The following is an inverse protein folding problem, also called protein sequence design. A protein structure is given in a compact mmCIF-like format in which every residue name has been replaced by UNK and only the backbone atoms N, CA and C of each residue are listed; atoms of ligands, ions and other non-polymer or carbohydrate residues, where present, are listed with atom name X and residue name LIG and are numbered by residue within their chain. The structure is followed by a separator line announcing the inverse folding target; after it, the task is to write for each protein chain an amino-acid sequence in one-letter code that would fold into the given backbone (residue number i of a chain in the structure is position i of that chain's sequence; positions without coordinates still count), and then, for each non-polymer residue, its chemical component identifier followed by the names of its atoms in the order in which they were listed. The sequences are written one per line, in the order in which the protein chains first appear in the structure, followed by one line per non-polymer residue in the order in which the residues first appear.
data_IF_119030695910
#
_entry.id   IF_119030695910
#
_cell.length_a   1.000
_cell.length_b   1.000
_cell.length_c   1.000
_cell.angle_alpha   90.00
_cell.angle_beta   90.00
_cell.angle_gamma   90.00
#
_symmetry.space_group_name_H-M   'P 1'
#
loop_
_entity.id
_entity.type
_entity.pdbx_description
1 polymer ?
#
# COMPACT_ATOMS: atom_id res chain seq x y z
N UNK A 1 -23.67 -3.87 3.07
CA UNK A 1 -21.98 -3.62 2.95
C UNK A 1 -22.09 -2.53 1.90
N UNK A 2 -20.84 -1.66 2.03
CA UNK A 2 -20.77 -0.50 1.32
C UNK A 2 -20.17 -1.31 0.37
N UNK A 3 -20.22 -0.65 -1.35
CA UNK A 3 -19.78 -1.11 -2.09
C UNK A 3 -18.25 -0.28 -2.17
N UNK A 4 -17.06 -1.37 -2.27
CA UNK A 4 -15.53 -0.76 -2.15
C UNK A 4 -14.46 -0.58 -3.72
N UNK A 5 -14.42 1.20 -3.79
CA UNK A 5 -13.77 0.54 -5.32
C UNK A 5 -12.06 1.25 -5.13
N UNK A 6 -11.65 1.27 -5.94
CA UNK A 6 -10.01 2.08 -5.84
C UNK A 6 -10.75 3.25 -7.11
N UNK A 7 -9.94 4.20 -6.67
CA UNK A 7 -10.33 5.58 -7.05
C UNK A 7 -8.62 5.83 -7.67
N UNK A 8 -7.89 5.79 -8.89
CA UNK A 8 -6.63 6.09 -9.40
C UNK A 8 -6.25 6.79 -10.06
N UNK A 9 -5.89 7.69 -9.54
CA UNK A 9 -5.01 9.24 -10.09
C UNK A 9 -3.54 9.05 -10.78
N UNK A 10 -3.73 9.15 -12.30
CA UNK A 10 -2.53 9.67 -12.70
C UNK A 10 -1.60 10.68 -11.78
N UNK A 11 -0.27 10.17 -11.92
CA UNK A 11 0.75 10.71 -10.88
C UNK A 11 1.96 11.43 -11.55
N UNK A 12 1.68 12.46 -12.07
CA UNK A 12 2.71 13.45 -13.07
C UNK A 12 4.10 14.32 -11.81
N UNK A 13 4.83 13.86 -12.03
CA UNK A 13 5.98 14.09 -11.18
C UNK A 13 7.65 13.74 -11.69
N UNK A 14 8.68 13.65 -10.93
CA UNK A 14 10.14 13.34 -11.30
C UNK A 14 10.14 12.23 -10.26
N UNK A 15 10.57 12.30 -8.86
CA UNK A 15 10.86 11.33 -8.17
C UNK A 15 10.24 11.73 -6.35
N UNK A 16 9.88 10.60 -5.91
CA UNK A 16 9.60 10.64 -4.37
C UNK A 16 10.50 9.96 -3.50
N UNK A 17 10.35 10.22 -2.38
CA UNK A 17 10.88 9.20 -1.36
C UNK A 17 10.59 7.50 -1.29
N UNK A 18 11.18 6.54 -1.49
CA UNK A 18 10.94 5.45 -1.00
C UNK A 18 9.68 5.16 0.07
N UNK A 19 9.77 6.56 1.15
CA UNK A 19 9.17 6.11 2.20
C UNK A 19 8.05 7.11 2.36
N UNK A 20 7.64 7.35 1.29
CA UNK A 20 6.98 8.92 1.03
C UNK A 20 5.45 8.80 1.83
N UNK A 21 5.02 7.75 2.02
CA UNK A 21 3.27 7.34 2.23
C UNK A 21 3.17 8.54 3.40
N UNK A 22 3.96 8.57 4.34
CA UNK A 22 3.10 9.39 5.45
C UNK A 22 3.30 11.44 5.26
N UNK A 23 4.43 11.22 4.38
CA UNK A 23 4.18 13.16 3.85
C UNK A 23 3.29 13.20 2.10
N UNK A 24 2.54 11.92 2.09
CA UNK A 24 1.75 11.97 0.92
C UNK A 24 0.63 11.67 1.88
N UNK A 25 0.05 11.65 2.94
CA UNK A 25 -0.78 11.69 3.71
C UNK A 25 -1.05 13.11 4.21
N UNK A 26 0.23 13.44 4.33
CA UNK A 26 0.07 14.45 5.37
C UNK A 26 -0.37 16.08 4.23
N UNK A 27 0.06 15.16 3.14
CA UNK A 27 -0.34 16.56 2.29
C UNK A 27 -1.71 16.75 1.13
N UNK A 28 -2.28 15.39 1.42
CA UNK A 28 -3.72 15.11 1.18
C UNK A 28 -4.57 15.80 2.36
N UNK A 29 -3.84 15.51 3.12
CA UNK A 29 -4.86 15.75 4.79
C UNK A 29 -4.74 17.25 4.60
N UNK A 30 -3.70 18.11 4.36
CA UNK A 30 -3.53 19.67 4.87
C UNK A 30 -4.53 20.34 3.67
N UNK A 31 -4.18 19.93 2.55
CA UNK A 31 -5.45 20.77 1.37
C UNK A 31 -7.17 20.15 1.73
N UNK A 32 -7.17 18.90 1.91
CA UNK A 32 -8.43 18.41 2.19
C UNK A 32 -8.74 17.48 3.73
N UNK A 33 -8.97 18.37 4.68
CA UNK A 33 -8.82 17.77 6.01
C UNK A 33 -9.84 16.51 6.28
N UNK A 34 -11.13 16.77 5.88
CA UNK A 34 -11.99 15.65 6.37
C UNK A 34 -11.90 13.94 5.78
N UNK A 35 -10.45 13.58 4.92
CA UNK A 35 -9.89 12.80 4.82
C UNK A 35 -9.73 12.15 6.24
N UNK A 36 -9.04 12.76 7.50
CA UNK A 36 -9.01 12.74 8.76
C UNK A 36 -10.00 11.45 9.41
N UNK A 37 -11.60 12.17 9.07
CA UNK A 37 -12.56 11.18 9.79
C UNK A 37 -12.93 9.86 8.12
N UNK A 38 -12.28 9.98 7.17
CA UNK A 38 -13.06 9.52 6.10
C UNK A 38 -13.02 7.43 6.78
N UNK A 39 -14.12 7.12 6.56
CA UNK A 39 -13.60 5.55 7.45
C UNK A 39 -13.89 4.98 5.78
N UNK A 40 -12.94 3.67 6.26
CA UNK A 40 -12.73 2.90 4.58
C UNK A 40 -12.06 3.58 3.83
N UNK A 41 -10.95 4.42 4.15
CA UNK A 41 -10.17 5.08 3.43
C UNK A 41 -8.65 4.04 3.13
N UNK A 42 -8.31 3.56 2.15
CA UNK A 42 -6.95 3.50 2.28
C UNK A 42 -5.87 4.09 1.24
N UNK A 43 -4.87 4.67 1.58
CA UNK A 43 -3.58 5.59 0.34
C UNK A 43 -2.45 4.51 0.10
N UNK A 44 -2.71 3.93 -1.03
CA UNK A 44 -1.40 3.31 -1.51
C UNK A 44 0.07 4.14 -1.77
N UNK A 45 0.66 3.06 -1.53
CA UNK A 45 2.18 4.04 -1.52
C UNK A 45 2.11 4.04 -3.47
N UNK A 46 2.85 5.16 -3.66
CA UNK A 46 2.44 5.62 -5.37
C UNK A 46 3.90 4.65 -5.47
N UNK A 47 3.61 3.65 -6.80
CA UNK A 47 4.99 2.76 -7.31
C UNK A 47 5.74 4.04 -8.00
N UNK A 48 6.86 3.60 -8.11
CA UNK A 48 7.79 3.62 -8.91
C UNK A 48 8.98 2.87 -9.21
N UNK A 49 10.36 3.17 -9.80
CA UNK A 49 11.55 2.76 -10.32
C UNK A 49 12.61 3.16 -9.32
N UNK A 50 12.69 2.36 -8.24
CA UNK A 50 13.94 2.51 -7.19
C UNK A 50 15.20 2.73 -7.90
N UNK A 51 15.88 4.14 -7.23
CA UNK A 51 17.08 4.71 -7.61
C UNK A 51 18.05 4.05 -7.02
N UNK A 52 18.18 2.81 -5.74
CA UNK A 52 18.85 2.39 -4.75
C UNK A 52 19.35 3.47 -3.96
N UNK A 53 19.21 4.65 -3.88
CA UNK A 53 19.38 5.79 -2.59
C UNK A 53 18.64 6.37 -1.81
N UNK A 54 17.47 5.15 -1.61
CA UNK A 54 16.00 5.68 -1.21
C UNK A 54 15.14 6.57 -1.60
N UNK A 55 15.21 6.69 -2.93
CA UNK A 55 14.30 7.32 -3.71
C UNK A 55 13.59 6.58 -4.82
N UNK A 56 12.06 7.09 -4.83
CA UNK A 56 11.49 6.27 -6.70
C UNK A 56 11.68 7.61 -7.62
N UNK A 57 11.90 6.81 -9.18
CA UNK A 57 11.58 7.71 -10.11
C UNK A 57 9.82 7.63 -10.54
N UNK A 58 9.61 8.52 -10.50
CA UNK A 58 8.46 8.28 -11.13
C UNK A 58 8.15 7.90 -12.63
N UNK A 59 6.75 7.07 -13.34
CA UNK A 59 7.10 7.01 -14.65
C UNK A 59 5.62 7.28 -15.28
N UNK A 60 5.22 6.91 -16.27
CA UNK A 60 3.55 7.24 -16.48
C UNK A 60 2.77 6.04 -16.20
N UNK A 61 3.55 5.53 -15.57
CA UNK A 61 2.39 4.12 -15.00
C UNK A 61 1.93 4.87 -13.12
N UNK A 62 2.93 5.62 -12.47
CA UNK A 62 2.91 6.18 -11.72
C UNK A 62 1.20 6.75 -11.16
N UNK A 63 0.79 5.91 -9.77
CA UNK A 63 -0.77 6.08 -9.64
C UNK A 63 -1.10 6.05 -7.90
N UNK A 64 -1.43 7.40 -7.80
CA UNK A 64 -1.94 7.40 -6.83
C UNK A 64 -3.00 6.72 -6.29
N UNK A 65 -3.63 5.38 -5.71
CA UNK A 65 -4.81 4.80 -5.51
C UNK A 65 -5.40 5.19 -4.22
N UNK A 66 -6.58 5.43 -4.09
CA UNK A 66 -7.51 5.79 -2.99
C UNK A 66 -8.35 4.14 -2.80
N UNK A 67 -8.35 3.26 -2.06
CA UNK A 67 -9.34 2.75 -1.60
C UNK A 67 -10.71 3.18 -0.81
N UNK A 68 -11.43 3.06 -1.52
CA UNK A 68 -12.52 3.62 0.02
C UNK A 68 -14.10 3.09 -0.71
N UNK A 69 -15.24 3.36 0.29
CA UNK A 69 -16.76 3.27 -0.07
C UNK A 69 -16.92 3.96 -1.33
N UNK A 70 -17.89 3.73 -2.14
CA UNK A 70 -18.43 4.32 -3.26
C UNK A 70 -18.82 5.78 -3.14
N UNK A 71 -19.31 5.55 -2.02
CA UNK A 71 -20.33 6.99 -1.46
C UNK A 71 -19.16 8.51 -1.07
N UNK A 72 -18.05 7.89 -0.95
CA UNK A 72 -17.32 8.92 -0.31
C UNK A 72 -16.34 9.29 -1.53
N UNK A 73 -16.68 8.80 -2.85
CA UNK A 73 -15.87 9.23 -3.75
C UNK A 73 -15.93 11.17 -4.02
N UNK A 74 -17.04 11.55 -3.94
CA UNK A 74 -17.42 13.01 -4.41
C UNK A 74 -16.23 13.82 -3.31
N UNK A 75 -15.99 13.28 -1.67
CA UNK A 75 -15.48 13.43 -0.82
C UNK A 75 -13.82 13.81 -1.27
N UNK A 76 -13.13 13.14 -2.20
CA UNK A 76 -11.99 12.87 -2.85
C UNK A 76 -11.55 13.28 -4.40
N UNK A 77 -12.91 13.60 -4.90
CA UNK A 77 -12.91 13.81 -6.19
C UNK A 77 -12.13 14.98 -6.48
N UNK A 78 -12.20 16.06 -5.56
CA UNK A 78 -11.60 17.19 -5.50
C UNK A 78 -9.99 17.39 -5.59
N UNK A 79 -9.05 16.33 -5.41
CA UNK A 79 -7.86 15.91 -5.58
C UNK A 79 -7.16 16.17 -6.82
N UNK A 80 -8.51 15.87 -8.11
CA UNK A 80 -8.71 15.40 -9.06
C UNK A 80 -7.46 17.14 -9.80
N UNK A 81 -6.59 16.96 -10.73
CA UNK A 81 -6.22 18.24 -11.18
C UNK A 81 -4.94 18.64 -10.39
N UNK A 82 -4.92 18.36 -8.81
CA UNK A 82 -4.36 19.61 -7.98
C UNK A 82 -2.91 18.94 -7.70
N UNK A 83 -2.10 19.78 -7.50
CA UNK A 83 -0.68 19.59 -7.21
C UNK A 83 -0.36 19.48 -5.49
N UNK A 84 0.38 18.35 -5.20
CA UNK A 84 0.69 18.23 -3.55
C UNK A 84 2.34 18.10 -3.61
N UNK A 85 2.63 19.15 -2.80
CA UNK A 85 3.95 19.38 -1.95
C UNK A 85 4.13 17.58 -1.05
N UNK A 86 4.63 16.83 -1.83
CA UNK A 86 5.02 15.59 -1.11
C UNK A 86 6.46 15.47 -0.33
N UNK A 87 6.67 16.93 0.50
CA UNK A 87 7.76 17.08 1.67
C UNK A 87 8.71 17.48 0.65
N UNK A 88 8.87 18.52 -0.10
CA UNK A 88 9.51 19.49 -1.07
C UNK A 88 9.41 18.37 -2.30
N UNK A 89 8.78 17.53 -2.84
CA UNK A 89 8.66 17.11 -4.13
C UNK A 89 6.93 17.10 -4.77
N UNK A 90 6.94 18.53 -5.46
CA UNK A 90 6.03 18.26 -6.11
C UNK A 90 5.45 17.24 -7.26
N UNK A 91 3.77 17.16 -6.95
CA UNK A 91 3.40 16.00 -7.83
C UNK A 91 2.17 16.85 -8.01
N UNK A 92 1.61 16.36 -9.45
CA UNK A 92 0.32 16.84 -9.91
C UNK A 92 -0.57 15.40 -9.96
N UNK A 93 -1.90 15.29 -9.81
CA UNK A 93 -3.00 14.03 -9.80
C UNK A 93 -3.43 15.03 -10.85
N UNK A 94 -3.86 13.65 -11.93
CA UNK A 94 -4.56 13.72 -12.86
C UNK A 94 -6.12 13.53 -13.06
N UNK A 95 -7.12 13.48 -13.45
CA UNK A 95 -8.10 12.26 -13.68
C UNK A 95 -8.05 10.81 -13.31
N UNK A 96 -9.04 10.97 -12.12
CA UNK A 96 -9.03 9.04 -11.58
C UNK A 96 -9.95 8.63 -12.08
N UNK A 97 -9.49 7.29 -12.28
CA UNK A 97 -10.32 6.42 -13.19
C UNK A 97 -11.15 5.46 -11.98
N UNK A 98 -12.35 5.04 -11.86
CA UNK A 98 -12.96 4.06 -11.00
C UNK A 98 -12.37 2.91 -11.20
N UNK A 99 -12.19 1.72 -10.50
CA UNK A 99 -11.80 0.43 -10.77
C UNK A 99 -12.57 -0.33 -9.55
N UNK A 100 -12.81 -1.61 -10.42
CA UNK A 100 -13.55 -2.53 -9.27
C UNK A 100 -12.52 -3.13 -8.34
N UNK A 101 -12.42 -3.85 -7.21
CA UNK A 101 -11.78 -4.80 -7.23
C UNK A 101 -12.27 -6.08 -7.66
N UNK A 102 -10.50 -6.70 -7.89
CA UNK A 102 -10.55 -8.22 -8.91
C UNK A 102 -10.43 -8.90 -7.77
N UNK A 103 -11.17 -10.11 -8.24
CA UNK A 103 -10.74 -11.39 -7.63
C UNK A 103 -9.53 -11.67 -8.41
N UNK A 104 -8.38 -12.45 -7.48
CA UNK A 104 -6.84 -12.37 -7.64
C UNK A 104 -6.57 -13.44 -6.93
N UNK A 105 -5.89 -14.45 -7.02
CA UNK A 105 -5.09 -15.70 -6.58
C UNK A 105 -4.16 -15.14 -5.62
N UNK A 106 -3.53 -14.09 -6.18
CA UNK A 106 -2.14 -13.71 -5.57
C UNK A 106 -2.44 -11.94 -5.21
N UNK A 107 -2.27 -11.42 -3.76
CA UNK A 107 -2.26 -10.30 -3.43
C UNK A 107 -0.70 -9.97 -2.41
N UNK A 108 -0.48 -8.78 -2.23
CA UNK A 108 0.55 -8.41 -2.05
C UNK A 108 0.40 -6.93 -1.04
N UNK A 109 1.19 -6.60 -0.01
CA UNK A 109 1.24 -5.27 0.91
C UNK A 109 2.04 -4.63 0.66
N UNK A 110 2.71 -3.91 0.59
CA UNK A 110 4.17 -3.10 0.73
C UNK A 110 4.72 -2.96 2.00
N UNK A 111 3.65 -2.86 2.97
CA UNK A 111 4.11 -2.57 4.43
C UNK A 111 2.73 -2.81 4.95
N UNK A 112 2.91 -4.03 5.74
CA UNK A 112 2.12 -4.22 7.18
C UNK A 112 2.50 -3.96 8.36
N UNK A 113 2.06 -3.31 9.29
CA UNK A 113 2.15 -3.19 10.40
C UNK A 113 1.47 -3.31 11.41
N UNK A 114 1.58 -4.37 12.51
CA UNK A 114 0.10 -4.53 14.08
C UNK A 114 1.25 -4.72 14.91
N UNK A 115 0.09 -3.84 15.78
CA UNK A 115 0.69 -3.38 17.25
C UNK A 115 1.34 -4.17 17.95
N UNK A 116 2.79 -4.12 18.34
CA UNK A 116 3.13 -4.99 19.50
C UNK A 116 4.29 -6.29 18.34
N UNK A 117 3.67 -6.64 17.25
CA UNK A 117 4.52 -7.57 16.49
C UNK A 117 5.48 -6.47 15.98
N UNK A 118 6.80 -6.81 16.04
CA UNK A 118 7.87 -5.80 15.44
C UNK A 118 8.70 -7.01 14.83
N UNK A 119 8.94 -8.64 15.16
CA UNK A 119 9.67 -9.32 15.35
C UNK A 119 9.04 -10.07 13.84
N UNK A 120 9.98 -10.89 13.16
CA UNK A 120 9.40 -11.44 11.93
C UNK A 120 8.42 -12.96 12.26
N UNK A 121 8.65 -13.64 13.39
CA UNK A 121 7.51 -14.90 13.59
C UNK A 121 6.50 -14.19 14.54
N UNK A 122 6.13 -13.75 15.82
CA UNK A 122 5.54 -13.49 16.24
C UNK A 122 4.48 -12.46 15.15
N UNK A 123 4.58 -11.15 14.23
CA UNK A 123 4.53 -10.72 13.41
C UNK A 123 3.23 -11.59 12.42
N UNK A 124 4.02 -12.97 11.78
CA UNK A 124 3.51 -14.10 10.57
C UNK A 124 2.30 -14.77 11.78
N UNK A 125 2.61 -15.30 12.76
CA UNK A 125 1.64 -15.61 13.25
C UNK A 125 0.50 -14.86 13.79
N UNK A 126 0.79 -13.31 13.76
CA UNK A 126 -0.09 -12.23 14.04
C UNK A 126 -0.95 -12.19 12.76
N UNK A 127 -0.37 -11.92 11.79
CA UNK A 127 -1.31 -11.95 9.89
C UNK A 127 -2.00 -13.07 9.48
N UNK A 128 -1.45 -14.43 10.00
CA UNK A 128 -2.45 -15.09 10.27
C UNK A 128 -3.46 -15.48 11.00
N UNK A 129 -3.59 -15.21 12.06
CA UNK A 129 -5.02 -15.22 12.90
C UNK A 129 -5.71 -13.51 12.10
N UNK A 130 -5.00 -13.02 11.67
CA UNK A 130 -5.98 -11.53 11.40
C UNK A 130 -6.61 -12.31 9.65
N UNK A 131 -5.70 -13.40 8.99
CA UNK A 131 -6.72 -13.76 8.00
C UNK A 131 -7.98 -14.67 8.32
N UNK A 132 -7.28 -15.40 9.55
CA UNK A 132 -8.39 -16.52 9.98
C UNK A 132 -9.56 -15.80 10.64
N UNK A 133 -9.18 -14.77 11.25
CA UNK A 133 -10.30 -13.97 11.78
C UNK A 133 -11.74 -12.69 10.65
N UNK A 134 -10.91 -13.15 9.38
CA UNK A 134 -11.80 -13.03 8.21
C UNK A 134 -12.44 -14.00 6.99
N UNK A 135 -12.52 -14.93 7.87
CA UNK A 135 -12.41 -16.48 7.41
C UNK A 135 -12.14 -16.73 5.86
N UNK A 136 -10.55 -16.27 5.80
CA UNK A 136 -9.51 -16.45 5.05
C UNK A 136 -8.99 -17.17 5.08
N UNK A 137 -8.80 -18.71 4.04
CA UNK A 137 -7.85 -19.47 4.10
C UNK A 137 -6.93 -19.77 2.52
N UNK A 138 -5.53 -18.87 2.86
CA UNK A 138 -4.48 -18.76 1.92
C UNK A 138 -3.47 -18.57 2.55
N UNK A 139 -2.54 -18.74 1.58
CA UNK A 139 -1.03 -18.88 2.47
C UNK A 139 -0.75 -17.39 2.49
N UNK A 140 0.32 -16.84 3.66
CA UNK A 140 0.86 -15.78 4.08
C UNK A 140 2.36 -16.12 4.29
N UNK A 141 2.65 -14.86 3.52
CA UNK A 141 4.55 -15.06 3.49
C UNK A 141 4.96 -13.78 3.62
N UNK A 142 6.43 -13.53 4.55
CA UNK A 142 6.72 -12.20 3.93
C UNK A 142 8.03 -12.59 3.19
N UNK A 143 7.93 -12.14 1.76
CA UNK A 143 9.16 -11.90 0.96
C UNK A 143 10.66 -11.75 1.29
N UNK A 144 11.39 -12.20 0.65
CA UNK A 144 13.31 -12.14 1.19
C UNK A 144 13.45 -10.52 0.43
N UNK A 145 13.85 -9.57 0.94
CA UNK A 145 15.17 -9.11 0.60
C UNK A 145 16.19 -9.62 -0.16
N UNK A 146 17.10 -8.13 -0.58
CA UNK A 146 18.12 -8.79 -2.09
C UNK A 146 19.07 -9.62 -0.82
N UNK A 147 19.10 -9.46 0.42
CA UNK A 147 20.18 -10.40 1.20
C UNK A 147 19.49 -11.58 1.88
N UNK A 148 18.15 -11.97 1.43
CA UNK A 148 18.04 -13.36 1.35
C UNK A 148 17.29 -13.19 3.06
N UNK A 149 16.79 -11.94 3.92
CA UNK A 149 16.25 -11.60 5.10
C UNK A 149 15.30 -11.48 4.92
N UNK A 150 14.05 -11.55 5.86
CA UNK A 150 12.85 -10.92 5.72
C UNK A 150 12.66 -9.79 5.54
N UNK A 151 11.66 -8.96 4.83
CA UNK A 151 11.88 -7.78 4.28
C UNK A 151 10.80 -6.78 4.94
N UNK A 152 11.76 -6.64 6.00
CA UNK A 152 11.59 -5.98 7.06
C UNK A 152 11.40 -4.16 6.54
N UNK A 153 10.68 -3.26 6.74
CA UNK A 153 10.32 -2.36 6.39
C UNK A 153 10.41 -1.08 7.81
N UNK A 154 10.31 0.30 7.25
CA UNK A 154 10.42 0.66 8.55
C UNK A 154 9.39 2.21 7.60
N UNK A 155 8.46 3.34 8.53
CA UNK A 155 8.01 4.21 8.00
C UNK A 155 8.14 5.11 9.18
N UNK A 156 9.02 6.33 8.76
CA UNK A 156 9.17 7.73 9.26
C UNK A 156 7.94 8.62 9.66
N UNK A 157 7.36 8.89 10.67
CA UNK A 157 6.12 9.57 10.83
C UNK A 157 6.66 10.72 11.77
N UNK A 158 6.49 12.22 10.65
CA UNK A 158 7.39 13.53 11.58
C UNK A 158 6.20 14.24 11.19
N UNK A 159 5.67 14.29 12.72
CA UNK A 159 4.76 15.30 13.42
C UNK A 159 5.57 16.92 14.28
N UNK A 160 5.15 17.75 14.11
CA UNK A 160 5.73 18.94 15.25
C UNK A 160 6.07 18.53 16.11
N UNK A 161 5.25 18.18 17.05
CA UNK A 161 5.78 17.92 18.19
C UNK A 161 6.14 16.22 18.17
N UNK A 162 6.21 15.41 17.38
CA UNK A 162 6.51 13.91 17.49
C UNK A 162 7.62 13.45 16.48
N UNK A 163 8.08 12.64 16.36
CA UNK A 163 8.70 12.06 15.48
C UNK A 163 9.13 10.47 16.02
N UNK A 164 8.16 9.50 15.07
CA UNK A 164 8.68 8.25 15.51
C UNK A 164 8.47 7.30 14.38
N UNK A 165 9.36 6.19 14.28
CA UNK A 165 9.03 4.99 13.55
C UNK A 165 8.30 3.99 14.09
N UNK A 166 7.52 4.01 12.65
CA UNK A 166 6.53 1.99 12.77
C UNK A 166 7.39 1.20 12.17
N UNK A 167 7.49 0.33 12.48
CA UNK A 167 8.33 -1.00 11.49
C UNK A 167 6.98 -1.93 11.45
N UNK A 168 7.32 -2.36 10.46
CA UNK A 168 6.39 -3.46 9.73
C UNK A 168 7.00 -4.48 8.35
N UNK A 169 6.55 -5.43 8.01
CA UNK A 169 7.21 -6.35 6.85
C UNK A 169 6.05 -6.17 5.74
N UNK A 170 7.18 -6.12 4.66
CA UNK A 170 6.04 -6.71 3.24
C UNK A 170 5.42 -7.97 3.75
N UNK A 171 4.15 -8.23 3.24
CA UNK A 171 3.59 -9.26 3.24
C UNK A 171 2.84 -9.46 1.76
N UNK A 172 2.76 -11.18 1.29
CA UNK A 172 2.82 -11.31 0.29
C UNK A 172 1.50 -13.04 0.85
N UNK A 173 0.32 -12.51 -0.39
CA UNK A 173 -0.59 -14.00 0.67
C UNK A 173 -1.49 -14.20 -1.07
N UNK A 174 -1.14 -15.72 -1.10
CA UNK A 174 -1.35 -16.56 -2.08
C UNK A 174 -2.22 -17.55 -2.06
N UNK A 175 -2.77 -18.30 -3.18
CA UNK A 175 -4.21 -18.92 -3.16
C UNK A 175 -4.89 -18.73 -2.61
N UNK A 176 -5.51 -17.29 -3.04
CA UNK A 176 -6.79 -16.97 -2.48
C UNK A 176 -7.99 -17.14 -3.49
N UNK A 177 -8.96 -17.72 -2.70
CA UNK A 177 -10.23 -17.30 -3.80
C UNK A 177 -10.65 -16.42 -3.84
N UNK A 178 -11.18 -16.10 -5.25
CA UNK A 178 -12.10 -14.99 -5.82
C UNK A 178 -12.95 -14.66 -4.50
N UNK A 179 -13.54 -15.00 -3.59
CA UNK A 179 -14.46 -13.80 -2.68
C UNK A 179 -12.85 -13.64 -1.34
N UNK A 180 -11.99 -14.13 -1.37
CA UNK A 180 -11.08 -13.85 0.04
C UNK A 180 -10.49 -13.01 -0.59
N UNK A 181 -9.71 -12.97 -2.17
CA UNK A 181 -9.17 -12.02 -2.18
C UNK A 181 -9.52 -10.90 -2.25
N UNK A 182 -11.14 -10.63 -2.43
CA UNK A 182 -11.79 -9.38 -2.36
C UNK A 182 -11.95 -8.84 -0.95
N UNK A 183 -12.24 -9.56 -0.14
CA UNK A 183 -12.54 -9.61 1.46
C UNK A 183 -11.26 -8.90 2.19
N UNK A 184 -9.81 -9.32 1.74
CA UNK A 184 -8.34 -9.22 2.01
C UNK A 184 -8.28 -7.84 1.25
N UNK A 185 -8.83 -7.52 0.27
CA UNK A 185 -8.47 -6.24 -0.35
C UNK A 185 -9.64 -4.78 0.57
N UNK A 186 -10.75 -5.53 0.53
CA UNK A 186 -11.51 -4.24 1.43
C UNK A 186 -11.47 -4.41 2.96
N UNK A 187 -10.71 -4.98 3.74
CA UNK A 187 -10.17 -5.59 5.21
C UNK A 187 -8.94 -5.16 5.48
N UNK A 188 -7.72 -5.02 4.60
CA UNK A 188 -6.77 -5.20 4.56
C UNK A 188 -6.12 -6.33 5.86
N UNK A 189 -4.58 -5.85 6.45
CA UNK A 189 -4.49 -6.83 7.45
C UNK A 189 -3.44 -5.46 8.35
N UNK A 190 -3.49 -5.69 9.85
CA UNK A 190 -3.28 -4.82 10.54
C UNK A 190 -3.63 -3.53 10.67
N UNK A 191 -2.91 -2.31 10.94
CA UNK A 191 -3.67 -0.65 11.18
C UNK A 191 -2.75 0.11 10.05
N UNK A 192 -3.13 1.27 10.55
CA UNK A 192 -2.48 2.87 9.79
C UNK A 192 -2.35 2.46 7.89
N UNK A 193 -4.21 2.08 7.59
CA UNK A 193 -4.20 1.98 6.12
C UNK A 193 -4.20 3.40 5.42
N UNK A 194 -4.76 4.41 5.89
CA UNK A 194 -4.49 6.24 5.28
C UNK A 194 -3.08 6.63 5.40
N UNK A 195 -2.12 5.75 5.76
CA UNK A 195 -0.35 6.03 5.58
C UNK A 195 -0.14 4.54 4.64
N UNK A 196 -0.69 4.10 4.01
CA UNK A 196 -0.28 2.79 3.22
C UNK A 196 0.21 1.66 3.90
N UNK A 197 0.10 1.34 5.22
CA UNK A 197 0.22 0.51 6.00
C UNK A 197 -1.18 -0.67 5.69
N UNK A 198 -0.90 -2.06 5.38
CA UNK A 198 -1.90 -3.04 5.60
C UNK A 198 -2.78 -2.95 4.00
N UNK A 199 -2.31 -2.36 2.85
CA UNK A 199 -2.75 -1.70 2.14
C UNK A 199 -2.42 -3.22 0.61
N UNK A 200 -3.65 -4.51 0.91
CA UNK A 200 -3.16 -5.52 -0.38
C UNK A 200 -3.33 -4.86 -1.78
N UNK A 201 -2.87 -5.03 -2.67
CA UNK A 201 -3.19 -5.22 -4.30
C UNK A 201 -2.31 -5.92 -5.09
N UNK A 202 -3.11 -6.23 -5.97
CA UNK A 202 -2.33 -7.17 -7.17
C UNK A 202 -1.07 -6.39 -7.61
N UNK A 203 0.24 -7.19 -7.67
CA UNK A 203 1.58 -6.51 -8.20
C UNK A 203 0.79 -6.17 -9.18
N UNK A 204 1.48 -5.14 -9.55
CA UNK A 204 2.00 -4.50 -11.18
C UNK A 204 2.28 -5.57 -11.96
N UNK A 205 2.44 -5.82 -12.94
CA UNK A 205 3.20 -7.04 -13.74
C UNK A 205 4.34 -6.05 -13.86
N UNK A 206 5.43 -5.96 -13.22
CA UNK A 206 6.70 -5.52 -13.48
C UNK A 206 7.24 -6.22 -15.08
N UNK A 207 6.92 -5.91 -16.24
CA UNK A 207 7.53 -5.75 -17.44
C UNK A 207 9.18 -6.66 -17.40
N UNK A 208 9.15 -7.98 -17.07
CA UNK A 208 9.76 -8.82 -16.95
C UNK A 208 11.05 -8.68 -18.15
N UNK A 209 11.64 -7.70 -17.81
CA UNK A 209 13.07 -7.76 -18.49
C UNK A 209 14.01 -8.90 -18.17
N UNK A 210 13.64 -9.80 -19.34
CA UNK A 210 14.14 -11.46 -19.46
C UNK A 210 15.79 -11.15 -19.46
N UNK A 211 16.10 -11.50 -17.79
CA UNK A 211 17.29 -12.08 -17.35
C UNK A 211 17.18 -13.44 -16.52
N UNK A 212 16.94 -14.95 -17.31
CA UNK A 212 17.66 -15.91 -16.67
C UNK A 212 17.01 -16.09 -15.02
N UNK A 213 15.87 -17.15 -15.37
CA UNK A 213 15.90 -17.47 -13.61
C UNK A 213 16.51 -17.09 -12.30
N UNK A 214 15.10 -16.69 -11.88
CA UNK A 214 14.95 -17.25 -10.43
C UNK A 214 13.30 -16.67 -9.70
N UNK A 215 12.60 -17.49 -10.01
CA UNK A 215 11.37 -17.43 -8.79
C UNK A 215 11.93 -17.77 -7.73
N UNK A 216 12.62 -16.99 -6.64
CA UNK A 216 12.94 -17.21 -5.38
C UNK A 216 12.00 -17.77 -4.76
N UNK A 217 11.21 -18.93 -4.44
CA UNK A 217 10.53 -19.57 -3.85
C UNK A 217 11.36 -19.96 -2.85
N UNK A 218 11.22 -19.19 -1.63
CA UNK A 218 11.17 -19.16 0.01
C UNK A 218 10.16 -18.02 0.49
N UNK A 219 9.27 -18.53 0.01
CA UNK A 219 7.39 -18.42 1.73
C UNK A 219 8.18 -18.64 2.73
N UNK A 220 9.28 -18.24 3.58
CA UNK A 220 9.16 -18.68 4.88
C UNK A 220 7.80 -18.09 5.74
N UNK A 221 7.78 -20.04 6.11
CA UNK A 221 6.10 -19.78 6.60
C UNK A 221 6.49 -20.29 8.21
#
# INVERSE_FOLDING_TARGET
MHNIINLSFPVRGTELPADHNYRLYSAISKQFPQIHHLDGLAINTIPGIPDKQGKIRLTRYSRLLLRLPLEAIAQVYLLAGQTLDVGGYPIQLGNPELQTLQPVDFLSARLVTIKGYTETAPFLAAAQRQLQTLDINANIGIPANEQGKPKRLTLKINKPNRSYTIVGFSVVVSDLTPDDAVKLQIHGLGGKRRIGCGVFCSPIPVPVYRRSDRYATTAIG
#
